data_IF_671071666911
#
_entry.id   IF_671071666911
#
_cell.length_a   1.000
_cell.length_b   1.000
_cell.length_c   1.000
_cell.angle_alpha   90.00
_cell.angle_beta   90.00
_cell.angle_gamma   90.00
#
_symmetry.space_group_name_H-M   'P 1'
#
loop_
_entity.id
_entity.type
_entity.pdbx_description
1 polymer ?
#
# COMPACT_ATOMS: atom_id res chain seq x y z
N UNK A 1 18.37 -2.87 -36.41
CA UNK A 1 16.85 -3.05 -36.76
C UNK A 1 16.49 -3.65 -35.93
N UNK A 2 15.71 -3.48 -34.89
CA UNK A 2 15.20 -4.28 -33.48
C UNK A 2 14.37 -5.46 -34.17
N UNK A 3 14.64 -6.61 -33.83
CA UNK A 3 14.23 -7.71 -33.63
C UNK A 3 12.76 -7.64 -33.28
N UNK A 4 11.89 -7.49 -33.81
CA UNK A 4 10.53 -7.86 -32.89
C UNK A 4 9.65 -9.40 -33.24
N UNK A 5 10.45 -10.08 -32.02
CA UNK A 5 9.84 -10.91 -31.65
C UNK A 5 8.53 -11.31 -31.34
N UNK A 6 7.85 -12.16 -32.32
CA UNK A 6 6.17 -12.14 -32.84
C UNK A 6 5.48 -12.54 -31.94
N UNK A 7 5.82 -13.53 -31.09
CA UNK A 7 5.49 -13.59 -29.60
C UNK A 7 5.45 -12.88 -28.45
N UNK A 8 5.65 -12.26 -28.04
CA UNK A 8 6.04 -11.30 -27.35
C UNK A 8 4.63 -10.02 -27.44
N UNK A 9 3.77 -9.75 -27.24
CA UNK A 9 2.54 -9.48 -27.29
C UNK A 9 3.29 -7.22 -26.63
N UNK A 10 2.57 -6.53 -27.14
CA UNK A 10 3.18 -5.06 -27.23
C UNK A 10 2.86 -4.65 -26.19
N UNK A 11 2.49 -4.88 -25.04
CA UNK A 11 2.36 -4.69 -23.42
C UNK A 11 3.55 -4.94 -22.66
N UNK A 12 3.95 -6.03 -23.54
CA UNK A 12 5.30 -6.79 -22.49
C UNK A 12 6.80 -5.81 -22.80
N UNK A 13 6.67 -4.60 -23.51
CA UNK A 13 7.34 -4.13 -24.06
C UNK A 13 8.39 -3.57 -22.69
N UNK A 14 9.66 -4.40 -21.96
CA UNK A 14 10.25 -3.41 -20.98
C UNK A 14 11.71 -2.98 -21.43
N UNK A 15 12.07 -2.91 -22.70
CA UNK A 15 13.01 -1.83 -23.10
C UNK A 15 13.34 -0.70 -22.61
N UNK A 16 12.79 0.40 -22.22
CA UNK A 16 11.98 1.29 -21.18
C UNK A 16 12.40 1.00 -19.56
N UNK A 17 12.48 0.23 -19.17
CA UNK A 17 11.92 -0.68 -18.40
C UNK A 17 13.57 0.00 -16.88
N UNK A 18 13.21 0.10 -15.90
CA UNK A 18 14.43 0.77 -14.90
C UNK A 18 14.80 -0.10 -14.10
N UNK A 19 15.80 -0.85 -13.69
CA UNK A 19 16.30 -1.88 -12.75
C UNK A 19 16.24 -1.19 -11.43
N UNK A 20 15.63 -1.85 -11.00
CA UNK A 20 15.52 -1.68 -8.87
C UNK A 20 14.79 0.22 -8.75
N UNK A 21 13.66 0.32 -10.09
CA UNK A 21 12.71 2.05 -9.86
C UNK A 21 11.83 2.14 -8.58
N UNK A 22 11.75 0.94 -7.51
CA UNK A 22 10.87 0.91 -6.47
C UNK A 22 12.09 0.29 -4.96
N UNK A 23 13.47 -0.08 -5.79
CA UNK A 23 14.01 -1.25 -4.10
C UNK A 23 14.32 -0.12 -3.10
N UNK A 24 14.20 1.23 -3.55
CA UNK A 24 14.26 2.19 -2.58
C UNK A 24 13.08 2.26 -1.43
N UNK A 25 11.86 2.97 -1.86
CA UNK A 25 10.56 3.20 -1.33
C UNK A 25 10.19 1.41 -0.75
N UNK A 26 10.59 -0.03 -1.51
CA UNK A 26 10.37 -0.98 -0.12
C UNK A 26 10.90 -1.47 0.20
N UNK A 27 12.29 -1.03 0.39
CA UNK A 27 13.50 -1.33 1.51
C UNK A 27 13.49 -0.37 2.30
N UNK A 28 13.12 0.77 2.62
CA UNK A 28 12.03 1.85 3.56
C UNK A 28 10.88 1.08 4.45
N UNK A 29 10.04 0.26 4.75
CA UNK A 29 9.49 -0.67 5.10
C UNK A 29 7.77 0.02 4.96
N UNK A 30 7.33 -0.85 4.24
CA UNK A 30 5.68 -0.62 4.49
C UNK A 30 5.01 -1.15 5.89
N UNK A 31 4.52 -0.46 6.60
CA UNK A 31 3.76 -0.61 7.91
C UNK A 31 2.27 -1.76 7.20
N UNK A 32 2.44 -3.01 7.00
CA UNK A 32 1.50 -3.63 6.32
C UNK A 32 0.65 -4.22 8.18
N UNK A 33 -0.32 -3.59 7.84
CA UNK A 33 -0.71 -4.34 9.22
C UNK A 33 -2.49 -4.95 8.59
N UNK A 34 -2.24 -6.48 8.20
CA UNK A 34 -3.33 -7.01 8.16
C UNK A 34 -4.46 -7.13 9.28
N UNK A 35 -5.55 -6.92 8.52
CA UNK A 35 -6.91 -6.89 9.45
C UNK A 35 -7.54 -8.15 9.58
N UNK A 36 -8.56 -8.85 10.64
CA UNK A 36 -8.76 -9.39 11.06
C UNK A 36 -9.83 -9.85 10.21
N UNK A 37 -10.38 -11.08 9.41
CA UNK A 37 -11.76 -11.78 8.70
C UNK A 37 -13.25 -10.68 9.44
N UNK A 38 -13.34 -10.65 10.20
CA UNK A 38 -14.30 -9.76 11.38
C UNK A 38 -14.10 -8.05 10.80
N UNK A 39 -13.33 -8.24 11.10
CA UNK A 39 -12.98 -6.37 10.66
C UNK A 39 -13.40 -5.76 9.19
N UNK A 40 -12.28 -6.94 8.35
CA UNK A 40 -12.69 -6.74 7.12
C UNK A 40 -14.15 -6.48 6.71
N UNK A 41 -14.74 -7.41 7.09
CA UNK A 41 -16.59 -7.80 6.63
C UNK A 41 -17.00 -5.89 7.10
N UNK A 42 -16.75 -5.46 8.26
CA UNK A 42 -17.16 -4.30 8.57
C UNK A 42 -17.17 -2.87 8.09
N UNK A 43 -15.57 -2.92 6.70
CA UNK A 43 -15.44 -1.79 6.20
C UNK A 43 -14.92 -2.37 4.98
N UNK A 44 -15.50 -1.15 3.85
CA UNK A 44 -15.24 -1.64 2.31
C UNK A 44 -13.68 -1.53 2.51
N UNK A 45 -13.03 -0.17 2.53
CA UNK A 45 -11.80 0.01 2.06
C UNK A 45 -10.64 0.60 3.26
N UNK A 46 -9.42 0.68 3.07
CA UNK A 46 -8.78 1.56 3.45
C UNK A 46 -9.15 2.77 4.47
N UNK A 47 -9.30 3.81 3.60
CA UNK A 47 -10.13 4.76 3.83
C UNK A 47 -10.38 5.19 5.19
N UNK A 48 -11.78 4.22 5.16
CA UNK A 48 -12.64 3.96 6.13
C UNK A 48 -11.95 3.31 8.08
N UNK A 49 -11.01 2.40 7.39
CA UNK A 49 -10.41 1.66 8.43
C UNK A 49 -9.90 3.33 9.11
N UNK A 50 -8.74 4.00 8.52
CA UNK A 50 -7.91 4.92 8.70
C UNK A 50 -8.55 6.05 9.23
N UNK A 51 -9.78 6.64 9.02
CA UNK A 51 -10.93 6.93 9.68
C UNK A 51 -11.40 7.16 10.81
N UNK A 52 -11.27 5.76 11.10
CA UNK A 52 -12.20 5.57 12.37
C UNK A 52 -10.78 5.36 13.44
N UNK A 53 -9.69 5.13 13.21
CA UNK A 53 -8.55 4.55 14.14
C UNK A 53 -7.98 5.96 14.32
N UNK A 54 -7.93 6.95 13.30
CA UNK A 54 -7.57 8.30 13.90
C UNK A 54 -8.44 9.49 14.93
N UNK A 55 -9.83 8.91 14.64
CA UNK A 55 -10.34 9.34 15.57
C UNK A 55 -10.16 8.96 17.32
N UNK A 56 -9.37 7.46 17.20
CA UNK A 56 -10.01 6.74 18.39
C UNK A 56 -8.36 7.35 18.76
N UNK A 57 -7.29 7.23 18.21
CA UNK A 57 -5.89 7.85 18.40
C UNK A 57 -5.97 9.69 19.09
N UNK A 58 -6.94 10.20 18.63
CA UNK A 58 -7.53 11.72 18.81
C UNK A 58 -8.44 11.74 20.27
N UNK A 59 -8.71 10.45 21.09
CA UNK A 59 -9.38 9.92 21.95
C UNK A 59 -8.50 10.12 23.09
N UNK A 60 -7.44 9.06 22.74
CA UNK A 60 -6.35 7.89 23.40
C UNK A 60 -5.15 9.20 23.61
N UNK A 61 -4.94 10.20 23.47
CA UNK A 61 -3.73 11.28 23.46
C UNK A 61 -4.83 12.15 24.09
N UNK A 62 -5.68 12.45 24.07
CA UNK A 62 -6.58 13.38 25.40
C UNK A 62 -6.81 12.72 26.19
N UNK A 63 -7.07 11.69 26.72
CA UNK A 63 -6.86 10.97 27.97
C UNK A 63 -5.26 11.08 28.59
N UNK A 64 -4.64 10.72 27.63
CA UNK A 64 -3.17 10.73 28.01
C UNK A 64 -2.71 12.17 28.76
N UNK A 65 -3.17 13.00 28.15
CA UNK A 65 -2.89 14.50 28.95
C UNK A 65 -3.63 14.72 29.58
N UNK A 66 -5.21 14.18 30.28
CA UNK A 66 -5.51 14.18 31.47
C UNK A 66 -5.10 13.75 32.71
N UNK A 67 -4.42 12.61 32.29
CA UNK A 67 -3.71 11.88 33.23
C UNK A 67 -2.29 12.18 33.94
#
# INVERSE_FOLDING_TARGET
MRKINKEMLNEYDFSKGVRGKYTKRYAQGTNLVMLSADVKKMFNDSESVNAVLRIIAKIARRKKLAA
#
